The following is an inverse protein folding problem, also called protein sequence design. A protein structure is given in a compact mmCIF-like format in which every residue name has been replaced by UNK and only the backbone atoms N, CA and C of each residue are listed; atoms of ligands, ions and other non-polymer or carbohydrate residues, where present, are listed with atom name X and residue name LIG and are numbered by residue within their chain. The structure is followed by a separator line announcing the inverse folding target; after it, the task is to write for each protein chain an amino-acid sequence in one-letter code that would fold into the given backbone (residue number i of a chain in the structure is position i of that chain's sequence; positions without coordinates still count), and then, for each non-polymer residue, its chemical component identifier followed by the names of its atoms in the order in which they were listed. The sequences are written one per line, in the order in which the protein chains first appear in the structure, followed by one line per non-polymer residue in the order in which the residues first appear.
data_IF_914240146578
#
_entry.id   IF_914240146578
#
_cell.length_a   1.000
_cell.length_b   1.000
_cell.length_c   1.000
_cell.angle_alpha   90.00
_cell.angle_beta   90.00
_cell.angle_gamma   90.00
#
_symmetry.space_group_name_H-M   'P 1'
#
loop_
_entity.id
_entity.type
_entity.pdbx_description
1 polymer ?
#
# COMPACT_ATOMS: atom_id res chain seq x y z
N UNK A 1 13.94 -10.05 14.20
CA UNK A 1 15.67 -9.57 14.55
C UNK A 1 15.80 -10.01 16.11
N UNK A 2 14.76 -9.83 16.34
CA UNK A 2 15.01 -9.87 18.17
C UNK A 2 14.78 -10.78 19.41
N UNK A 3 14.67 -11.82 18.32
CA UNK A 3 14.56 -13.27 18.40
C UNK A 3 15.40 -14.32 18.28
N UNK A 4 16.74 -14.28 18.81
CA UNK A 4 17.85 -14.38 18.99
C UNK A 4 18.36 -16.08 17.71
N UNK A 5 17.35 -16.48 16.77
CA UNK A 5 18.13 -17.52 16.02
C UNK A 5 18.27 -17.19 14.69
N UNK A 6 19.18 -16.72 14.81
CA UNK A 6 20.27 -16.55 13.93
C UNK A 6 20.42 -17.80 11.87
N UNK A 7 19.92 -18.77 12.66
CA UNK A 7 19.25 -19.68 11.52
C UNK A 7 18.09 -19.38 10.39
N UNK A 8 17.53 -18.64 10.97
CA UNK A 8 15.74 -18.64 10.29
C UNK A 8 16.07 -17.58 9.03
N UNK A 9 17.22 -16.27 9.77
CA UNK A 9 17.26 -15.07 9.34
C UNK A 9 17.78 -15.48 7.60
N UNK A 10 18.64 -16.22 7.53
CA UNK A 10 19.48 -16.81 6.30
C UNK A 10 18.40 -16.73 5.01
N UNK A 11 16.83 -17.81 5.85
CA UNK A 11 15.78 -17.92 4.86
C UNK A 11 14.95 -16.93 4.76
N UNK A 12 14.76 -16.08 5.04
CA UNK A 12 13.78 -14.85 5.41
C UNK A 12 14.87 -14.06 3.83
N UNK A 13 15.95 -13.65 4.16
CA UNK A 13 16.92 -13.11 2.93
C UNK A 13 16.83 -13.70 2.00
N UNK A 14 16.89 -15.55 1.60
CA UNK A 14 16.55 -15.72 0.71
C UNK A 14 15.11 -15.44 -0.03
N UNK A 15 14.33 -15.39 0.56
CA UNK A 15 12.54 -15.00 0.45
C UNK A 15 12.50 -13.89 -0.21
N UNK A 16 13.30 -12.53 0.40
CA UNK A 16 13.07 -10.97 -0.19
C UNK A 16 14.22 -10.75 -0.86
N UNK A 17 15.20 -11.71 -1.64
CA UNK A 17 15.90 -11.95 -2.94
C UNK A 17 15.01 -12.40 -3.86
N UNK A 18 14.40 -13.77 -3.37
CA UNK A 18 13.42 -13.99 -4.44
C UNK A 18 12.56 -13.27 -5.00
N UNK A 19 11.78 -12.53 -3.79
CA UNK A 19 10.68 -11.60 -4.03
C UNK A 19 11.31 -10.18 -4.90
N UNK A 20 12.32 -10.12 -4.53
CA UNK A 20 13.01 -8.92 -5.31
C UNK A 20 13.13 -9.11 -6.92
N UNK A 21 14.02 -10.46 -7.12
CA UNK A 21 13.83 -11.03 -8.01
C UNK A 21 12.68 -11.10 -9.26
N UNK A 22 11.77 -11.91 -8.56
CA UNK A 22 10.65 -11.87 -9.49
C UNK A 22 10.02 -10.63 -9.77
N UNK A 23 9.65 -9.67 -8.36
CA UNK A 23 9.50 -8.53 -9.04
C UNK A 23 9.92 -7.73 -10.42
N UNK A 24 11.24 -7.99 -10.15
CA UNK A 24 12.06 -7.37 -11.63
C UNK A 24 11.98 -8.17 -12.53
N UNK A 25 11.47 -9.94 -12.82
CA UNK A 25 11.14 -10.37 -13.92
C UNK A 25 9.76 -9.71 -14.65
N UNK A 26 8.73 -9.34 -13.39
CA UNK A 26 7.62 -8.71 -13.81
C UNK A 26 7.87 -7.05 -14.81
N UNK A 27 8.72 -6.48 -13.93
CA UNK A 27 9.16 -5.33 -14.29
C UNK A 27 9.52 -5.36 -15.76
N UNK A 28 9.93 -6.32 -16.53
CA UNK A 28 11.15 -6.90 -17.52
C UNK A 28 10.04 -7.49 -18.58
N UNK A 29 9.02 -8.28 -17.85
CA UNK A 29 7.93 -8.39 -18.81
C UNK A 29 6.94 -7.39 -18.96
N UNK A 30 6.49 -6.32 -18.37
CA UNK A 30 5.85 -4.78 -18.55
C UNK A 30 6.49 -4.59 -19.52
N UNK A 31 7.92 -4.03 -19.44
CA UNK A 31 8.67 -3.26 -20.61
C UNK A 31 8.26 -4.02 -21.72
N UNK A 32 8.98 -4.94 -22.13
CA UNK A 32 8.70 -5.40 -22.89
C UNK A 32 7.21 -5.55 -23.91
N UNK A 33 5.98 -5.74 -22.74
CA UNK A 33 4.49 -5.74 -23.41
C UNK A 33 4.01 -4.32 -24.00
N UNK A 34 4.78 -3.50 -23.31
CA UNK A 34 4.41 -1.81 -23.39
C UNK A 34 5.69 -1.36 -24.04
N UNK A 35 6.85 -1.77 -24.88
CA UNK A 35 7.84 -1.19 -25.56
C UNK A 35 6.98 -0.47 -27.08
N UNK A 36 6.00 -0.92 -27.58
CA UNK A 36 5.65 -0.68 -28.88
C UNK A 36 4.45 0.73 -28.95
N UNK A 37 4.37 1.36 -29.71
CA UNK A 37 3.09 2.13 -30.52
C UNK A 37 1.89 1.51 -31.29
N UNK A 38 1.25 0.95 -30.51
CA UNK A 38 -0.58 0.35 -31.07
C UNK A 38 -1.62 0.51 -30.19
N UNK A 39 -2.68 0.86 -30.72
CA UNK A 39 -3.91 1.06 -29.98
C UNK A 39 -4.11 -0.04 -28.66
N UNK A 40 -3.54 -1.31 -29.10
CA UNK A 40 -3.81 -2.43 -28.03
C UNK A 40 -3.14 -1.82 -26.86
N UNK A 41 -1.54 -1.36 -27.00
CA UNK A 41 -0.60 -0.78 -25.80
C UNK A 41 -1.28 0.16 -25.16
N UNK A 42 -2.09 1.29 -26.02
CA UNK A 42 -2.37 2.27 -24.83
C UNK A 42 -3.80 1.53 -24.24
N UNK A 43 -4.90 1.21 -24.97
CA UNK A 43 -5.90 0.15 -24.11
C UNK A 43 -4.87 -0.44 -22.82
N UNK A 44 -4.14 -1.63 -22.81
CA UNK A 44 -3.31 -2.13 -22.04
C UNK A 44 -3.20 -0.76 -20.92
N UNK A 45 -2.36 0.17 -21.58
CA UNK A 45 -1.98 1.02 -20.11
C UNK A 45 -3.21 1.72 -19.17
N UNK A 46 -4.25 1.56 -20.44
CA UNK A 46 -5.33 2.60 -19.65
C UNK A 46 -5.85 1.40 -18.69
N UNK A 47 -5.96 0.38 -18.94
CA UNK A 47 -6.46 -1.01 -17.61
C UNK A 47 -5.57 -1.05 -16.54
N UNK A 48 -3.98 -0.95 -17.26
CA UNK A 48 -2.84 -1.42 -16.09
C UNK A 48 -3.19 0.30 -15.06
N UNK A 49 -3.50 1.43 -15.24
CA UNK A 49 -3.89 2.61 -14.85
C UNK A 49 -4.80 2.71 -13.82
N UNK A 50 -5.93 1.95 -14.29
CA UNK A 50 -7.46 1.91 -13.36
C UNK A 50 -7.16 0.76 -12.54
N UNK A 51 -6.82 -0.36 -12.94
CA UNK A 51 -6.49 -1.44 -11.75
C UNK A 51 -5.10 -0.91 -10.78
N UNK A 52 -4.03 -0.23 -10.87
CA UNK A 52 -3.22 0.70 -9.83
C UNK A 52 -4.26 1.79 -9.51
N UNK A 53 -4.97 2.39 -9.57
CA UNK A 53 -6.18 3.26 -9.09
C UNK A 53 -7.27 2.12 -7.87
N UNK A 54 -7.97 0.98 -8.50
CA UNK A 54 -8.15 0.50 -7.39
C UNK A 54 -7.43 -0.16 -6.32
N UNK A 55 -5.82 -0.73 -6.63
CA UNK A 55 -5.10 -1.20 -5.83
C UNK A 55 -4.85 -0.01 -4.31
N UNK A 56 -4.35 1.39 -5.19
CA UNK A 56 -4.32 2.70 -4.51
C UNK A 56 -5.73 3.17 -3.80
N UNK A 57 -6.66 2.80 -3.85
CA UNK A 57 -7.92 3.05 -3.40
C UNK A 57 -8.18 2.02 -2.24
N UNK A 58 -7.55 0.61 -2.47
CA UNK A 58 -7.77 -0.43 -1.49
C UNK A 58 -6.53 -0.44 -0.01
N UNK A 59 -5.55 -0.10 -1.05
CA UNK A 59 -4.40 0.09 0.32
C UNK A 59 -4.78 1.50 0.97
N UNK A 60 -5.30 2.55 0.21
CA UNK A 60 -5.35 3.78 1.31
C UNK A 60 -6.37 3.68 2.26
N UNK A 61 -7.59 3.18 2.36
CA UNK A 61 -8.44 2.85 2.69
C UNK A 61 -7.48 2.03 4.10
N UNK A 62 -7.14 1.04 3.79
CA UNK A 62 -6.40 0.13 4.74
C UNK A 62 -5.40 0.83 5.95
N UNK A 63 -4.60 1.83 4.76
CA UNK A 63 -3.40 2.11 5.74
C UNK A 63 -4.70 3.38 6.92
N UNK A 64 -5.58 3.92 6.22
CA UNK A 64 -6.07 4.87 7.67
C UNK A 64 -7.14 3.81 8.11
N UNK A 65 -7.63 3.10 7.97
CA UNK A 65 -8.37 2.17 9.41
C UNK A 65 -7.15 1.95 9.83
N UNK A 66 -5.82 1.83 9.67
CA UNK A 66 -4.51 1.25 10.83
C UNK A 66 -3.69 2.44 11.08
N UNK A 67 -4.00 3.45 10.79
CA UNK A 67 -3.84 4.99 11.78
C UNK A 67 -4.12 5.08 13.06
N UNK A 68 -5.03 4.33 13.44
CA UNK A 68 -4.94 4.66 14.66
C UNK A 68 -3.76 3.61 15.73
N UNK A 69 -3.10 4.18 16.45
CA UNK A 69 -2.12 3.41 17.31
C UNK A 69 -2.38 2.34 18.01
N UNK A 70 -3.61 1.93 18.03
CA UNK A 70 -4.09 0.99 18.90
C UNK A 70 -4.62 -0.14 17.89
N UNK A 71 -5.33 0.21 16.99
CA UNK A 71 -5.44 -0.48 15.64
C UNK A 71 -4.04 -1.52 15.00
N UNK A 72 -2.95 -0.65 15.19
CA UNK A 72 -1.91 -1.02 14.96
C UNK A 72 -1.36 -2.23 15.37
N UNK A 73 -0.96 -1.54 16.98
CA UNK A 73 -0.51 -2.26 17.39
C UNK A 73 -1.20 -3.64 18.14
N UNK A 74 -2.36 -3.75 18.26
CA UNK A 74 -3.30 -4.68 17.93
C UNK A 74 -3.00 -5.99 16.53
N UNK A 75 -2.57 -4.86 15.61
CA UNK A 75 -2.57 -5.78 14.54
C UNK A 75 -1.29 -6.41 14.28
N UNK A 76 -0.04 -5.75 15.13
CA UNK A 76 1.00 -6.36 15.30
C UNK A 76 1.21 -7.39 16.47
N UNK A 77 0.29 -7.46 16.92
CA UNK A 77 0.51 -8.26 18.35
C UNK A 77 -0.26 -9.64 17.83
N UNK A 78 -1.37 -9.81 17.01
CA UNK A 78 -2.08 -10.54 16.38
C UNK A 78 -1.35 -11.18 15.30
N UNK A 79 -0.53 -10.61 14.82
CA UNK A 79 0.07 -11.15 13.67
C UNK A 79 1.95 -11.93 14.28
N UNK A 80 2.07 -11.17 15.36
CA UNK A 80 3.16 -11.87 16.13
C UNK A 80 2.68 -13.23 17.14
N UNK A 81 1.79 -13.21 17.82
CA UNK A 81 1.46 -13.97 18.41
C UNK A 81 0.78 -15.56 17.69
N UNK A 82 0.22 -15.50 16.34
CA UNK A 82 -0.13 -16.14 15.63
C UNK A 82 1.58 -16.85 14.63
N UNK A 83 2.58 -16.11 14.37
CA UNK A 83 3.43 -16.80 14.10
C UNK A 83 4.79 -17.14 15.21
N UNK A 84 4.65 -16.86 16.64
CA UNK A 84 4.86 -17.71 17.32
C UNK A 84 4.54 -18.66 17.96
N UNK A 85 2.72 -18.83 17.57
CA UNK A 85 2.80 -19.52 18.19
C UNK A 85 2.60 -20.73 17.17
N UNK A 86 2.33 -20.66 15.95
CA UNK A 86 2.83 -22.00 14.74
C UNK A 86 4.20 -22.26 15.02
N UNK A 87 5.22 -21.47 15.58
CA UNK A 87 6.20 -22.19 15.61
C UNK A 87 6.52 -22.79 16.70
N UNK A 88 6.40 -22.23 18.23
CA UNK A 88 5.95 -22.84 19.51
C UNK A 88 5.88 -24.03 19.57
N UNK A 89 4.73 -24.25 18.91
CA UNK A 89 3.48 -25.66 19.01
C UNK A 89 4.55 -26.88 17.76
N UNK A 90 5.11 -26.50 17.17
CA UNK A 90 6.28 -27.01 16.18
C UNK A 90 7.33 -27.29 16.85
N UNK A 91 7.89 -26.81 17.64
CA UNK A 91 8.99 -27.43 18.68
C UNK A 91 8.79 -28.02 19.76
N UNK A 92 7.99 -27.87 20.32
CA UNK A 92 6.99 -28.68 21.44
C UNK A 92 7.11 -30.47 20.96
N UNK A 93 6.45 -30.17 19.69
CA UNK A 93 6.39 -31.60 19.13
C UNK A 93 7.87 -32.31 18.66
N UNK A 94 9.23 -31.58 19.11
CA UNK A 94 10.66 -32.88 19.45
C UNK A 94 10.40 -33.39 17.86
N UNK A 95 9.91 -33.15 16.28
CA UNK A 95 10.64 -33.78 15.22
C UNK A 95 11.19 -32.26 14.63
N UNK A 96 12.35 -32.72 14.19
CA UNK A 96 13.16 -32.20 13.67
C UNK A 96 12.71 -31.15 12.61
N UNK A 97 13.13 -29.45 13.31
CA UNK A 97 12.32 -28.57 12.84
C UNK A 97 12.59 -28.36 11.18
N UNK A 98 11.35 -28.66 10.62
CA UNK A 98 11.15 -29.60 9.39
C UNK A 98 11.51 -28.28 8.66
N UNK A 99 12.11 -28.68 7.68
CA UNK A 99 12.42 -28.13 6.19
C UNK A 99 11.20 -27.29 5.76
N UNK A 100 10.08 -28.01 6.09
CA UNK A 100 8.48 -26.95 6.15
C UNK A 100 8.52 -25.75 6.64
N UNK A 101 9.27 -25.71 7.52
CA UNK A 101 9.15 -24.34 8.27
C UNK A 101 9.82 -23.42 7.75
N UNK A 102 11.06 -23.82 7.94
CA UNK A 102 12.10 -22.89 6.98
C UNK A 102 11.43 -22.33 5.63
N UNK A 103 11.08 -23.38 4.98
CA UNK A 103 10.26 -22.76 3.48
C UNK A 103 9.16 -22.24 3.83
N UNK A 104 8.27 -22.65 4.51
CA UNK A 104 7.67 -21.34 4.81
C UNK A 104 7.80 -19.83 5.25
N UNK A 105 8.66 -19.87 6.36
CA UNK A 105 9.13 -18.60 6.49
C UNK A 105 9.90 -17.60 5.04
N UNK A 106 10.23 -18.63 4.49
CA UNK A 106 11.14 -17.97 3.38
C UNK A 106 10.28 -17.85 2.13
N UNK A 107 8.75 -18.46 1.87
CA UNK A 107 7.98 -18.86 1.11
C UNK A 107 6.84 -17.17 1.41
N UNK A 108 6.81 -16.58 2.47
CA UNK A 108 5.95 -15.95 3.17
C UNK A 108 6.78 -14.66 2.93
N UNK A 109 8.15 -14.54 3.39
CA UNK A 109 9.14 -13.10 2.86
C UNK A 109 8.97 -12.93 1.57
N UNK A 110 9.23 -14.33 0.55
CA UNK A 110 9.13 -13.93 -0.71
C UNK A 110 7.71 -13.27 -0.73
N UNK A 111 6.51 -14.03 -1.08
CA UNK A 111 5.09 -12.94 -0.97
C UNK A 111 4.62 -12.11 -0.59
N UNK A 112 5.47 -11.12 0.58
CA UNK A 112 5.27 -9.86 0.74
C UNK A 112 5.88 -9.00 -0.10
N UNK A 113 7.64 -9.34 0.04
CA UNK A 113 8.30 -9.09 -1.09
C UNK A 113 7.59 -8.82 -2.59
N UNK A 114 7.26 -9.85 -3.14
CA UNK A 114 6.89 -9.96 -4.61
C UNK A 114 5.94 -9.18 -4.62
N UNK A 115 4.62 -9.04 -3.70
CA UNK A 115 3.68 -8.38 -3.63
C UNK A 115 3.83 -7.00 -3.55
N UNK A 116 4.60 -6.41 -3.10
CA UNK A 116 4.75 -4.90 -3.01
C UNK A 116 6.02 -4.56 -3.73
N UNK A 117 6.59 -5.20 -4.48
CA UNK A 117 7.73 -5.21 -5.92
C UNK A 117 6.94 -4.80 -7.19
N UNK A 118 5.62 -6.18 -7.02
CA UNK A 118 4.83 -5.95 -8.43
C UNK A 118 3.34 -5.10 -8.41
N UNK A 119 2.89 -4.60 -7.01
CA UNK A 119 2.33 -2.87 -7.08
C UNK A 119 3.17 -1.91 -6.96
N UNK A 120 4.84 -1.95 -7.00
CA UNK A 120 5.36 -0.74 -7.74
C UNK A 120 6.17 -1.08 -8.77
N UNK A 121 6.07 -1.97 -9.74
CA UNK A 121 6.21 -1.92 -11.15
C UNK A 121 4.93 -1.59 -11.82
N UNK A 122 3.86 -2.28 -11.17
CA UNK A 122 2.44 -1.37 -11.97
C UNK A 122 2.23 0.06 -11.82
N UNK A 123 2.33 1.01 -10.73
CA UNK A 123 2.34 2.09 -10.56
C UNK A 123 3.48 2.71 -11.11
N UNK A 124 4.77 2.33 -11.47
CA UNK A 124 6.08 2.93 -12.31
C UNK A 124 5.31 2.77 -13.47
N UNK A 125 4.27 1.61 -13.92
CA UNK A 125 4.13 1.62 -15.59
C UNK A 125 3.04 2.43 -15.86
N UNK A 126 1.85 2.77 -15.14
CA UNK A 126 1.25 3.82 -15.07
C UNK A 126 1.55 5.12 -14.95
N UNK A 127 2.54 5.71 -14.13
CA UNK A 127 3.21 6.83 -14.26
C UNK A 127 4.27 7.33 -15.37
N UNK A 128 4.93 6.04 -16.13
CA UNK A 128 5.64 6.38 -17.21
C UNK A 128 4.52 6.70 -18.59
N UNK A 129 3.66 5.94 -18.65
CA UNK A 129 2.91 5.80 -19.73
C UNK A 129 1.87 6.88 -19.56
N UNK A 130 1.38 7.86 -18.42
CA UNK A 130 1.16 9.40 -18.62
C UNK A 130 2.09 10.56 -18.60
N UNK A 131 3.49 10.31 -18.40
CA UNK A 131 4.21 11.09 -18.59
C UNK A 131 5.22 11.04 -19.82
N UNK A 132 5.76 10.06 -19.89
CA UNK A 132 6.42 9.72 -20.89
C UNK A 132 8.15 10.20 -20.43
N UNK A 133 8.53 10.58 -18.89
CA UNK A 133 9.49 11.25 -18.84
C UNK A 133 10.30 10.29 -18.34
N UNK A 134 11.22 9.60 -18.78
CA UNK A 134 11.92 8.53 -18.15
C UNK A 134 13.12 9.42 -17.15
N UNK A 135 13.66 11.01 -17.30
CA UNK A 135 14.66 11.14 -16.42
C UNK A 135 13.98 11.65 -15.61
N UNK A 136 12.63 12.18 -15.30
CA UNK A 136 12.22 12.59 -14.10
C UNK A 136 11.65 11.26 -13.29
N UNK A 137 11.11 10.27 -13.95
CA UNK A 137 11.46 9.09 -12.94
C UNK A 137 12.33 8.56 -12.45
N UNK A 138 13.60 8.43 -13.17
CA UNK A 138 14.99 8.08 -12.47
C UNK A 138 15.12 8.80 -11.22
N UNK A 139 15.01 10.35 -11.61
CA UNK A 139 15.41 11.37 -10.73
C UNK A 139 14.68 11.25 -9.13
N UNK A 140 12.85 10.79 -9.57
CA UNK A 140 12.67 10.98 -8.82
C UNK A 140 12.30 9.35 -7.61
N UNK A 141 12.97 8.11 -8.59
CA UNK A 141 13.49 7.20 -7.69
C UNK A 141 14.19 7.32 -6.79
N UNK A 142 15.68 8.10 -7.29
CA UNK A 142 16.62 8.27 -6.72
C UNK A 142 16.72 9.29 -5.43
N UNK A 143 15.53 10.07 -5.87
CA UNK A 143 15.05 11.09 -4.24
C UNK A 143 14.75 10.35 -3.57
N UNK A 144 13.65 9.65 -3.55
CA UNK A 144 12.57 8.69 -2.75
C UNK A 144 13.67 7.52 -2.25
N UNK A 145 14.85 6.93 -2.77
CA UNK A 145 15.48 5.97 -2.50
C UNK A 145 16.46 6.58 -1.06
N UNK A 146 16.65 7.93 -1.45
CA UNK A 146 17.31 9.36 -0.56
C UNK A 146 16.78 9.41 0.88
N UNK A 147 15.55 9.74 0.12
CA UNK A 147 14.54 9.86 1.52
C UNK A 147 14.16 8.73 2.42
N UNK A 148 13.98 7.19 1.52
CA UNK A 148 13.71 6.31 2.55
C UNK A 148 15.00 5.78 3.51
N UNK A 149 15.98 5.78 3.08
CA UNK A 149 17.51 5.82 3.61
C UNK A 149 17.67 6.20 4.55
N UNK A 150 17.28 8.20 4.51
CA UNK A 150 17.14 8.79 5.84
C UNK A 150 16.31 8.32 6.59
N UNK A 151 14.81 7.82 6.53
CA UNK A 151 14.04 7.34 7.16
C UNK A 151 14.33 6.32 8.27
N UNK A 152 14.96 5.31 7.41
CA UNK A 152 15.35 4.31 8.01
C UNK A 152 16.83 4.40 8.89
N UNK A 153 17.58 5.39 8.57
CA UNK A 153 18.20 5.56 9.58
C UNK A 153 17.93 6.27 10.90
N UNK A 154 17.02 7.28 10.67
CA UNK A 154 16.64 7.67 11.94
C UNK A 154 15.44 6.52 12.79
N UNK A 155 15.06 5.69 12.25
CA UNK A 155 13.96 4.98 12.89
C UNK A 155 15.17 4.32 13.43
N UNK A 156 16.93 3.64 12.93
CA UNK A 156 17.20 2.59 13.34
C UNK A 156 18.17 3.49 14.63
N UNK A 157 18.58 4.42 14.46
CA UNK A 157 19.58 5.07 15.36
C UNK A 157 18.85 6.06 16.53
N UNK A 158 17.66 6.60 16.37
CA UNK A 158 16.92 7.17 17.38
C UNK A 158 15.94 7.21 17.65
N UNK A 159 15.78 6.52 19.15
CA UNK A 159 14.76 5.73 19.39
C UNK A 159 13.50 6.56 20.08
N UNK A 160 13.35 6.97 18.60
CA UNK A 160 11.76 8.18 18.48
C UNK A 160 10.82 7.04 17.93
N UNK A 161 10.09 7.68 18.64
CA UNK A 161 8.27 6.74 18.29
C UNK A 161 8.14 7.26 17.28
N UNK A 162 7.79 6.89 16.25
CA UNK A 162 7.44 7.17 15.37
C UNK A 162 5.76 7.67 15.28
N UNK A 163 5.39 8.61 15.47
CA UNK A 163 3.79 8.84 14.97
C UNK A 163 3.35 8.32 14.22
N UNK A 164 2.55 6.76 14.50
CA UNK A 164 2.35 5.96 13.62
C UNK A 164 0.76 6.78 13.33
N UNK A 165 0.30 7.15 13.90
CA UNK A 165 -0.91 7.69 13.23
C UNK A 165 -1.43 8.72 12.44
N UNK A 166 0.31 10.11 12.71
CA UNK A 166 0.22 10.84 11.38
C UNK A 166 1.04 10.70 10.26
N UNK A 167 2.01 9.22 10.75
CA UNK A 167 2.44 8.68 9.01
C UNK A 167 1.30 8.02 8.56
N UNK A 168 0.51 7.26 8.63
CA UNK A 168 -0.43 6.33 8.02
C UNK A 168 -1.38 7.32 7.26
N UNK A 169 -1.64 8.36 7.99
CA UNK A 169 -2.65 9.79 7.47
C UNK A 169 -2.20 10.38 6.14
N UNK A 170 -1.26 10.88 6.18
CA UNK A 170 -0.07 11.90 5.36
C UNK A 170 0.12 10.72 4.12
N UNK A 171 0.64 9.05 4.36
CA UNK A 171 0.35 8.43 3.25
C UNK A 171 -0.89 8.19 2.58
N UNK A 172 -1.63 7.85 3.37
CA UNK A 172 -3.03 7.39 2.51
C UNK A 172 -3.81 8.99 2.07
N UNK A 173 -3.21 10.32 2.21
CA UNK A 173 -3.70 11.17 1.50
C UNK A 173 -2.73 11.19 0.30
N UNK A 174 -1.32 11.05 0.35
CA UNK A 174 -0.84 10.86 -0.91
C UNK A 174 -1.13 9.87 -2.03
N UNK A 175 -1.76 8.95 -1.15
CA UNK A 175 -1.88 7.46 -2.12
C UNK A 175 -2.98 8.04 -3.16
N UNK A 176 -4.46 8.98 -2.14
CA UNK A 176 -5.61 9.44 -2.85
C UNK A 176 -5.33 10.57 -3.91
N UNK A 177 -4.36 10.97 -3.87
CA UNK A 177 -4.09 12.10 -4.58
C UNK A 177 -3.49 11.41 -5.88
N UNK A 178 -3.28 10.00 -5.85
CA UNK A 178 -3.05 9.37 -7.02
C UNK A 178 -4.04 8.94 -7.64
N UNK A 179 -4.69 8.45 -6.31
CA UNK A 179 -5.80 7.60 -7.13
C UNK A 179 -7.01 8.65 -7.97
N UNK A 180 -6.87 9.88 -7.61
CA UNK A 180 -7.65 10.97 -8.81
C UNK A 180 -6.72 11.03 -10.18
N UNK A 181 -5.87 11.15 -10.01
CA UNK A 181 -4.76 11.08 -11.23
C UNK A 181 -5.02 10.17 -12.11
N UNK A 182 -4.55 8.68 -11.61
CA UNK A 182 -4.74 7.49 -12.10
C UNK A 182 -6.02 7.80 -12.74
N UNK A 183 -7.28 7.76 -12.16
CA UNK A 183 -8.59 7.91 -12.86
C UNK A 183 -8.45 8.28 -13.97
N UNK A 184 -8.03 9.55 -14.10
CA UNK A 184 -8.23 10.90 -15.48
C UNK A 184 -7.04 10.27 -16.03
N UNK A 185 -5.88 9.66 -16.31
CA UNK A 185 -4.53 9.12 -16.82
C UNK A 185 -5.43 8.14 -17.60
N UNK A 186 -6.09 7.38 -16.80
CA UNK A 186 -6.10 5.28 -17.12
C UNK A 186 -7.73 5.70 -18.26
N UNK A 187 -8.59 6.38 -17.93
CA UNK A 187 -9.67 6.57 -18.95
C UNK A 187 -9.23 7.69 -20.14
N UNK A 188 -8.27 8.51 -20.31
CA UNK A 188 -7.47 9.23 -21.16
C UNK A 188 -6.50 8.02 -22.09
N UNK A 189 -5.69 7.51 -21.34
CA UNK A 189 -5.24 6.20 -22.04
C UNK A 189 -6.05 5.10 -23.25
N UNK A 190 -7.55 4.85 -22.18
CA UNK A 190 -8.65 4.43 -22.89
C UNK A 190 -9.12 5.11 -24.42
N UNK A 191 -8.95 6.28 -24.47
CA UNK A 191 -9.73 7.12 -25.62
C UNK A 191 -8.76 7.06 -26.61
N UNK A 192 -7.52 6.84 -26.13
CA UNK A 192 -6.18 6.76 -27.37
C UNK A 192 -6.26 5.70 -27.56
N UNK A 193 -6.43 5.04 -27.25
CA UNK A 193 -6.59 3.30 -28.07
C UNK A 193 -8.06 3.28 -28.13
N UNK A 194 -8.90 4.08 -28.80
CA UNK A 194 -10.09 3.85 -29.23
C UNK A 194 -11.21 3.11 -29.07
N UNK A 195 -11.18 2.77 -27.11
CA UNK A 195 -12.01 1.87 -26.65
C UNK A 195 -13.02 2.84 -26.40
N UNK A 196 -12.85 3.98 -25.86
CA UNK A 196 -14.06 4.92 -25.13
C UNK A 196 -14.11 5.90 -26.07
N UNK A 197 -15.52 6.45 -26.32
CA UNK A 197 -15.87 7.82 -26.79
C UNK A 197 -14.85 9.58 -26.36
N UNK A 198 -14.72 10.13 -27.46
CA UNK A 198 -13.89 11.13 -26.49
C UNK A 198 -14.43 12.69 -27.26
N UNK A 199 -15.05 12.52 -25.92
CA UNK A 199 -16.12 14.20 -26.05
C UNK A 199 -14.92 15.42 -25.37
N UNK A 200 -14.38 15.73 -26.49
CA UNK A 200 -13.06 16.79 -25.99
C UNK A 200 -13.62 18.61 -25.73
N UNK A 201 -13.34 18.79 -24.70
CA UNK A 201 -13.90 20.23 -24.57
C UNK A 201 -12.29 21.33 -24.98
N UNK A 202 -12.30 22.54 -26.00
CA UNK A 202 -11.79 23.01 -25.93
C UNK A 202 -11.26 24.39 -24.62
N UNK A 203 -12.05 24.47 -23.92
CA UNK A 203 -11.96 25.72 -22.93
C UNK A 203 -10.85 24.91 -21.61
N UNK A 204 -10.56 23.67 -21.92
CA UNK A 204 -9.66 23.05 -20.81
C UNK A 204 -8.34 22.68 -20.89
N UNK A 205 -7.47 23.00 -19.78
CA UNK A 205 -6.33 22.99 -19.87
C UNK A 205 -5.63 21.36 -19.77
N UNK A 206 -4.58 21.18 -20.71
CA UNK A 206 -3.93 19.83 -20.40
C UNK A 206 -3.04 19.75 -19.16
N UNK A 207 -3.29 18.81 -18.16
CA UNK A 207 -2.18 18.39 -17.16
C UNK A 207 -2.24 17.40 -16.95
N UNK A 208 -1.02 16.85 -17.71
CA UNK A 208 -0.08 15.26 -17.49
C UNK A 208 -0.18 14.86 -16.19
N UNK A 209 0.93 15.43 -15.01
CA UNK A 209 1.12 15.43 -13.60
C UNK A 209 -0.29 15.28 -12.59
N UNK A 210 -1.36 15.91 -13.10
CA UNK A 210 -2.66 15.94 -12.34
C UNK A 210 -3.20 14.86 -13.28
N UNK A 211 -3.38 13.73 -13.92
CA UNK A 211 -4.17 13.08 -14.56
C UNK A 211 -5.02 14.08 -15.34
N UNK A 212 -4.98 15.56 -16.15
CA UNK A 212 -6.12 16.34 -16.31
C UNK A 212 -6.12 16.24 -17.38
N UNK A 213 -7.35 15.81 -18.34
CA UNK A 213 -7.53 15.90 -19.87
C UNK A 213 -8.94 16.27 -20.16
N UNK A 214 -8.34 17.42 -21.10
CA UNK A 214 -10.24 18.00 -21.69
C UNK A 214 -10.69 17.00 -22.45
N UNK A 215 -10.92 15.57 -21.69
CA UNK A 215 -12.55 15.21 -22.18
C UNK A 215 -13.29 14.68 -20.81
N UNK A 216 -14.72 14.91 -21.56
CA UNK A 216 -15.42 14.47 -20.52
C UNK A 216 -15.22 13.53 -19.45
N UNK A 217 -14.93 12.38 -20.12
CA UNK A 217 -15.14 11.14 -19.39
C UNK A 217 -13.95 11.02 -18.20
N UNK A 218 -12.77 11.72 -19.09
CA UNK A 218 -11.83 11.75 -17.85
C UNK A 218 -12.06 12.69 -16.48
N UNK A 219 -12.71 13.66 -16.87
CA UNK A 219 -13.10 14.48 -15.70
C UNK A 219 -14.35 14.06 -15.00
N UNK A 220 -15.26 13.17 -15.45
CA UNK A 220 -16.13 12.75 -14.58
C UNK A 220 -15.27 11.36 -13.70
N UNK A 221 -14.32 10.81 -14.21
CA UNK A 221 -13.52 9.43 -13.83
C UNK A 221 -12.95 10.06 -12.39
N UNK A 222 -12.38 11.07 -12.63
CA UNK A 222 -11.73 11.88 -11.31
C UNK A 222 -12.53 12.21 -10.78
N UNK A 223 -13.96 13.07 -11.08
CA UNK A 223 -14.98 13.14 -9.95
C UNK A 223 -15.27 12.27 -9.08
N UNK A 224 -15.52 11.01 -9.56
CA UNK A 224 -16.18 9.74 -9.59
C UNK A 224 -14.90 9.49 -8.48
N UNK A 225 -13.77 9.12 -8.75
CA UNK A 225 -12.56 8.55 -7.68
C UNK A 225 -12.47 9.58 -6.29
N UNK A 226 -13.08 10.81 -6.91
CA UNK A 226 -12.57 11.71 -5.93
C UNK A 226 -13.38 11.46 -4.40
N UNK A 227 -14.95 11.54 -5.20
CA UNK A 227 -15.91 11.55 -4.41
C UNK A 227 -16.07 9.60 -3.33
N UNK A 228 -15.42 8.73 -4.14
CA UNK A 228 -15.18 7.88 -3.92
C UNK A 228 -13.89 8.13 -2.87
N UNK A 229 -13.08 8.67 -2.75
CA UNK A 229 -11.81 9.07 -1.99
C UNK A 229 -12.34 9.85 -0.52
N UNK A 230 -13.28 10.45 -0.74
CA UNK A 230 -13.88 11.34 0.10
C UNK A 230 -14.88 10.63 1.51
N UNK A 231 -15.81 9.40 0.48
CA UNK A 231 -16.40 9.13 1.23
C UNK A 231 -15.49 7.84 1.80
N UNK A 232 -14.53 7.18 1.75
CA UNK A 232 -13.54 6.50 2.79
C UNK A 232 -13.10 7.10 3.68
N UNK A 233 -12.61 8.50 3.32
CA UNK A 233 -12.31 9.19 4.17
C UNK A 233 -13.62 9.63 5.61
N UNK A 234 -14.59 9.83 4.97
CA UNK A 234 -15.27 9.97 5.87
C UNK A 234 -15.86 8.73 7.02
N UNK A 235 -16.09 7.74 6.39
CA UNK A 235 -16.24 6.47 6.61
C UNK A 235 -15.24 6.26 7.60
N UNK A 236 -14.14 5.58 7.05
CA UNK A 236 -12.56 5.78 7.78
C UNK A 236 -12.69 6.75 9.44
N UNK A 237 -12.70 7.90 8.70
CA UNK A 237 -13.02 8.87 10.28
C UNK A 237 -14.21 8.49 11.24
N UNK A 238 -15.09 7.91 10.82
CA UNK A 238 -16.37 8.00 11.80
C UNK A 238 -16.41 6.11 12.40
N UNK A 239 -15.98 5.41 11.45
CA UNK A 239 -15.22 4.59 12.12
C UNK A 239 -14.25 4.20 13.38
N UNK A 240 -13.00 5.37 13.41
CA UNK A 240 -11.92 5.60 14.19
C UNK A 240 -12.53 6.39 15.45
N UNK A 241 -13.71 7.50 15.20
CA UNK A 241 -14.30 8.27 16.24
C UNK A 241 -15.18 6.75 17.42
N UNK A 242 -15.78 6.23 16.46
CA UNK A 242 -16.85 5.51 16.81
C UNK A 242 -15.79 4.00 17.61
N UNK A 243 -14.57 3.61 17.60
CA UNK A 243 -14.15 3.29 17.95
C UNK A 243 -13.28 3.30 19.68
N UNK A 244 -12.83 4.97 19.26
CA UNK A 244 -12.66 5.58 20.28
C UNK A 244 -13.26 5.55 21.52
N UNK A 245 -14.67 5.99 21.16
CA UNK A 245 -16.16 6.53 22.00
C UNK A 245 -16.28 4.94 22.57
N UNK A 246 -16.12 3.60 22.36
CA UNK A 246 -15.83 2.12 23.04
C UNK A 246 -15.24 1.84 23.88
N UNK A 247 -14.18 2.31 23.64
CA UNK A 247 -12.87 2.28 24.44
C UNK A 247 -12.86 2.97 25.55
N UNK A 248 -12.88 4.44 25.18
CA UNK A 248 -13.36 5.72 26.72
C UNK A 248 -14.73 4.83 27.23
N UNK A 249 -15.96 4.22 26.47
CA UNK A 249 -16.97 3.66 27.70
C UNK A 249 -16.85 2.28 28.56
N UNK A 250 -15.61 1.52 27.92
CA UNK A 250 -15.37 0.57 28.37
C UNK A 250 -14.31 1.00 29.28
N UNK A 251 -13.50 1.85 29.47
CA UNK A 251 -12.42 1.87 30.25
C UNK A 251 -13.33 2.53 31.60
N UNK A 252 -14.30 3.41 31.28
CA UNK A 252 -15.30 3.87 32.47
C UNK A 252 -15.88 2.78 33.34
N UNK A 253 -16.83 2.19 32.63
CA UNK A 253 -17.04 0.88 32.95
C UNK A 253 -15.86 -0.21 34.06
N UNK A 254 -14.62 -0.38 33.92
CA UNK A 254 -13.66 -1.21 34.19
C UNK A 254 -13.71 -0.60 35.47
N UNK A 255 -13.75 1.17 35.53
CA UNK A 255 -12.97 1.72 36.84
C UNK A 255 -14.23 1.91 37.66
N UNK A 256 -15.78 2.36 37.40
CA UNK A 256 -16.82 1.74 38.28
C UNK A 256 -16.77 0.70 39.28
N UNK A 257 -16.11 -0.06 38.07
CA UNK A 257 -16.74 -2.03 38.71
C UNK A 257 -15.93 -2.22 39.78
N UNK A 258 -13.95 -1.81 39.60
CA UNK A 258 -13.30 -1.57 40.64
C UNK A 258 -13.43 -0.77 41.90
N UNK A 259 -14.38 0.49 42.00
CA UNK A 259 -14.36 1.10 42.86
C UNK A 259 -15.56 0.53 43.57
N UNK A 260 -16.47 0.06 43.35
CA UNK A 260 -17.78 -0.77 43.69
C UNK A 260 -17.20 -2.11 44.78
N UNK A 261 -16.19 -2.69 43.90
CA UNK A 261 -15.47 -3.97 44.47
C UNK A 261 -14.34 -3.33 45.64
N UNK A 262 -13.71 -2.20 45.46
CA UNK A 262 -13.08 -1.67 46.56
C UNK A 262 -14.25 -1.04 47.89
N UNK A 263 -14.64 -0.68 47.49
CA UNK A 263 -16.23 -0.38 48.91
C UNK A 263 -17.04 -1.25 49.56
N UNK A 264 -16.88 -2.62 48.88
CA UNK A 264 -17.75 -3.81 49.78
C UNK A 264 -16.48 -4.48 50.39
N UNK A 265 -15.22 -4.38 50.04
CA UNK A 265 -13.95 -5.12 50.93
C UNK A 265 -13.78 -4.41 52.27
#
# INVERSE_FOLDING_TARGET
VKSGNKRFTKWIYVGVLAGLAGAGIVAVIFMLAFGGSSPLQEIMEGVCALVAMCMLLWTSNWMLNKSSVEAWNRYIKEKTEAAVASVSSQVESGKKVASRTVISLAMLSFLAVFREGAETVIFYQSIYTMSQDTHGMVVGALAAAVVLVIIFLVIRFTSVKIPIGPFFLVTSILMSVLVVVFAGGGVHALIEGDLLPANYLPDVPTNDWLGFYPYVECIIAQVLAAIAVIALFVVGFAKQRKAKARLAAGASKSDAKADEESAQA
#
